data_IF_070154004610
#
_entry.id   IF_070154004610
#
_cell.length_a   1.000
_cell.length_b   1.000
_cell.length_c   1.000
_cell.angle_alpha   90.00
_cell.angle_beta   90.00
_cell.angle_gamma   90.00
#
_symmetry.space_group_name_H-M   'P 1'
#
loop_
_entity.id
_entity.type
_entity.pdbx_description
1 polymer ?
#
# COMPACT_ATOMS: atom_id res chain seq x y z
N UNK A 1 23.11 -42.54 34.02
CA UNK A 1 21.94 -42.97 33.59
C UNK A 1 20.91 -43.42 34.63
N UNK A 2 19.30 -42.80 34.29
CA UNK A 2 18.45 -43.20 35.39
C UNK A 2 18.32 -42.21 36.89
N UNK A 3 17.38 -41.12 36.87
CA UNK A 3 15.94 -41.62 37.31
C UNK A 3 15.99 -42.18 39.13
N UNK A 4 15.19 -41.90 39.99
CA UNK A 4 14.37 -40.90 40.29
C UNK A 4 13.74 -40.40 41.26
N UNK A 5 13.65 -39.03 41.98
CA UNK A 5 13.05 -38.72 43.08
C UNK A 5 11.67 -37.98 43.21
N UNK A 6 10.84 -38.62 42.97
CA UNK A 6 9.29 -38.25 43.33
C UNK A 6 9.37 -38.23 45.05
N UNK A 7 8.69 -36.96 45.27
CA UNK A 7 7.81 -36.33 46.66
C UNK A 7 7.36 -35.39 46.30
N UNK A 8 5.88 -35.90 46.64
CA UNK A 8 4.80 -34.89 46.18
C UNK A 8 4.20 -34.10 47.32
N UNK A 9 4.24 -32.83 46.88
CA UNK A 9 3.79 -31.45 48.51
C UNK A 9 2.84 -30.76 47.70
N UNK A 10 1.79 -31.49 48.03
CA UNK A 10 0.54 -30.33 47.82
C UNK A 10 0.49 -28.86 48.21
N UNK A 11 0.25 -28.16 47.94
CA UNK A 11 -0.26 -26.86 47.89
C UNK A 11 -1.11 -26.09 47.24
N UNK A 12 -2.28 -26.26 48.06
CA UNK A 12 -3.76 -25.47 47.37
C UNK A 12 -3.58 -24.34 47.76
N UNK A 13 -3.49 -23.28 46.71
CA UNK A 13 -3.39 -21.73 46.48
C UNK A 13 -4.71 -21.61 45.86
N UNK A 14 -5.89 -20.92 46.32
CA UNK A 14 -6.92 -20.63 46.23
C UNK A 14 -6.93 -19.17 45.31
N UNK A 15 -7.20 -19.58 44.17
CA UNK A 15 -7.16 -17.94 42.81
C UNK A 15 -8.68 -17.55 43.54
N UNK A 16 -8.62 -16.24 44.27
CA UNK A 16 -9.18 -15.83 44.31
C UNK A 16 -9.79 -15.04 43.25
N UNK A 17 -10.61 -14.83 42.37
CA UNK A 17 -11.15 -14.37 41.39
C UNK A 17 -11.06 -12.78 41.66
N UNK A 18 -10.53 -11.67 40.65
CA UNK A 18 -10.29 -10.19 41.35
C UNK A 18 -11.00 -9.73 40.21
N UNK A 19 -12.49 -9.91 40.63
CA UNK A 19 -13.69 -9.24 39.34
C UNK A 19 -13.32 -7.75 39.82
N UNK A 20 -12.68 -6.97 38.68
CA UNK A 20 -12.49 -5.89 38.30
C UNK A 20 -14.07 -5.38 38.07
N UNK A 21 -14.94 -4.82 39.08
CA UNK A 21 -16.08 -4.32 38.38
C UNK A 21 -16.12 -2.91 37.41
N UNK A 22 -15.02 -2.47 36.62
CA UNK A 22 -14.88 -0.80 35.77
C UNK A 22 -14.44 -0.97 34.79
N UNK A 23 -14.23 -2.66 33.94
CA UNK A 23 -14.44 -2.28 32.70
C UNK A 23 -15.52 -1.99 32.10
N UNK A 24 -15.18 -0.43 32.03
CA UNK A 24 -16.01 -0.18 30.83
C UNK A 24 -15.86 -0.63 29.33
N UNK A 25 -17.16 -0.89 28.78
CA UNK A 25 -17.22 -1.41 27.65
C UNK A 25 -16.43 -0.85 26.73
N UNK A 26 -15.43 -1.21 26.28
CA UNK A 26 -14.46 -0.14 25.24
C UNK A 26 -15.42 -0.75 24.00
N UNK A 27 -15.76 0.72 23.35
CA UNK A 27 -16.94 1.17 22.52
C UNK A 27 -15.69 1.07 20.77
N UNK A 28 -15.45 0.20 20.92
CA UNK A 28 -14.83 -0.15 19.47
C UNK A 28 -15.66 -0.58 18.33
N UNK A 29 -15.53 0.48 17.66
CA UNK A 29 -16.31 0.88 16.52
C UNK A 29 -16.71 -0.66 15.91
N UNK A 30 -18.10 -0.98 15.68
CA UNK A 30 -18.45 -2.34 14.78
C UNK A 30 -19.33 -1.99 13.92
N UNK A 31 -18.90 -2.94 13.04
CA UNK A 31 -20.22 -3.15 11.92
C UNK A 31 -21.37 -3.44 12.52
N UNK A 32 -22.40 -2.77 12.08
CA UNK A 32 -24.06 -3.35 11.79
C UNK A 32 -23.53 -4.51 11.72
N UNK A 33 -24.62 -5.71 12.89
CA UNK A 33 -24.30 -7.65 12.44
C UNK A 33 -25.06 -7.85 11.26
N UNK A 34 -26.14 -6.92 10.54
CA UNK A 34 -26.87 -7.19 9.47
C UNK A 34 -26.22 -6.97 8.23
N UNK A 35 -24.45 -6.21 8.05
CA UNK A 35 -24.06 -6.14 7.55
C UNK A 35 -22.50 -6.71 7.25
N UNK A 36 -22.15 -6.97 7.95
CA UNK A 36 -20.82 -8.69 8.20
C UNK A 36 -20.74 -9.54 7.05
N UNK A 37 -21.92 -9.75 6.54
CA UNK A 37 -21.53 -10.90 5.60
C UNK A 37 -21.40 -9.75 4.08
N UNK A 38 -22.14 -8.65 4.01
CA UNK A 38 -22.00 -7.91 3.12
C UNK A 38 -20.10 -7.33 3.03
N UNK A 39 -19.82 -7.35 4.11
CA UNK A 39 -18.44 -6.42 4.43
C UNK A 39 -17.51 -7.51 4.10
N UNK A 40 -17.70 -8.86 4.39
CA UNK A 40 -16.50 -10.13 3.98
C UNK A 40 -16.72 -10.49 2.73
N UNK A 41 -17.85 -10.19 1.86
CA UNK A 41 -18.10 -10.27 0.81
C UNK A 41 -16.91 -9.31 -0.07
N UNK A 42 -17.75 -7.95 -0.11
CA UNK A 42 -17.01 -6.81 -0.10
C UNK A 42 -15.24 -6.73 -0.28
N UNK A 43 -14.81 -7.37 0.94
CA UNK A 43 -13.35 -7.86 1.27
C UNK A 43 -12.49 -8.85 0.07
N UNK A 44 -13.09 -9.89 -0.41
CA UNK A 44 -13.08 -10.83 -0.92
C UNK A 44 -12.87 -9.96 -2.38
N UNK A 45 -13.94 -9.13 -2.64
CA UNK A 45 -13.69 -8.43 -4.05
C UNK A 45 -12.97 -7.66 -3.89
N UNK A 46 -11.96 -7.08 -3.26
CA UNK A 46 -10.83 -6.11 -2.80
C UNK A 46 -10.02 -6.87 -3.41
N UNK A 47 -9.47 -8.11 -2.55
CA UNK A 47 -8.64 -8.73 -2.86
C UNK A 47 -8.40 -9.58 -4.02
N UNK A 48 -9.77 -10.07 -4.66
CA UNK A 48 -9.70 -10.13 -6.66
C UNK A 48 -8.95 -9.09 -7.06
N UNK A 49 -9.43 -8.17 -7.36
CA UNK A 49 -9.46 -6.86 -7.64
C UNK A 49 -7.42 -6.45 -7.69
N UNK A 50 -7.24 -6.82 -6.42
CA UNK A 50 -5.71 -6.95 -5.90
C UNK A 50 -4.87 -7.52 -6.86
N UNK A 51 -5.40 -8.98 -6.94
CA UNK A 51 -4.85 -9.94 -7.83
C UNK A 51 -5.01 -9.95 -9.26
N UNK A 52 -5.72 -9.27 -10.11
CA UNK A 52 -5.90 -9.27 -11.29
C UNK A 52 -5.24 -7.52 -11.61
N UNK A 53 -4.97 -6.64 -11.12
CA UNK A 53 -4.23 -5.86 -11.23
C UNK A 53 -2.60 -5.89 -11.14
N UNK A 54 -2.14 -7.54 -10.37
CA UNK A 54 -0.81 -8.00 -9.69
C UNK A 54 -0.10 -8.98 -11.40
N UNK A 55 -1.50 -9.37 -11.98
CA UNK A 55 -1.08 -10.12 -12.48
C UNK A 55 -1.13 -9.77 -14.12
N UNK A 56 -1.44 -8.34 -14.18
CA UNK A 56 -1.61 -7.89 -15.52
C UNK A 56 -0.11 -6.56 -15.12
N UNK A 57 0.22 -6.70 -14.52
CA UNK A 57 1.44 -5.97 -13.91
C UNK A 57 2.81 -7.17 -14.06
N UNK A 58 2.63 -7.87 -14.00
CA UNK A 58 3.60 -9.30 -13.75
C UNK A 58 3.61 -9.93 -15.54
N UNK A 59 2.69 -9.68 -16.22
CA UNK A 59 2.46 -9.80 -17.84
C UNK A 59 3.32 -9.11 -18.62
N UNK A 60 2.50 -7.57 -18.08
CA UNK A 60 3.44 -6.46 -18.71
C UNK A 60 4.96 -6.16 -18.20
N UNK A 61 5.71 -6.72 -16.99
CA UNK A 61 6.74 -7.19 -16.65
C UNK A 61 7.71 -7.77 -17.55
N UNK A 62 7.22 -9.35 -17.59
CA UNK A 62 7.64 -9.76 -18.63
C UNK A 62 7.11 -9.80 -20.57
N UNK A 63 6.44 -9.43 -20.68
CA UNK A 63 6.58 -8.71 -21.90
C UNK A 63 7.41 -7.55 -22.12
N UNK A 64 7.82 -7.04 -20.96
CA UNK A 64 8.74 -5.99 -21.40
C UNK A 64 10.53 -6.84 -21.72
N UNK A 65 10.73 -7.17 -20.92
CA UNK A 65 11.74 -8.43 -20.68
C UNK A 65 11.84 -9.10 -22.24
N UNK A 66 10.24 -9.86 -22.72
CA UNK A 66 11.14 -10.50 -24.22
C UNK A 66 11.03 -9.54 -24.84
N UNK A 67 10.42 -7.96 -25.53
CA UNK A 67 10.69 -7.00 -26.35
C UNK A 67 11.86 -6.31 -26.14
N UNK A 68 12.33 -5.95 -24.77
CA UNK A 68 13.28 -4.70 -24.97
C UNK A 68 14.74 -5.54 -23.98
N UNK A 69 14.50 -6.64 -23.88
CA UNK A 69 15.21 -7.06 -22.49
C UNK A 69 15.92 -6.42 -21.56
N UNK A 70 14.75 -5.69 -20.94
CA UNK A 70 14.53 -5.01 -19.48
C UNK A 70 13.43 -5.37 -18.77
N UNK A 71 13.57 -5.41 -17.74
CA UNK A 71 12.60 -5.81 -16.89
C UNK A 71 12.50 -4.63 -15.63
N UNK A 72 10.73 -3.95 -16.47
CA UNK A 72 11.23 -2.72 -15.10
C UNK A 72 10.43 -2.61 -14.02
N UNK A 73 9.91 -4.11 -13.58
CA UNK A 73 9.50 -4.00 -12.08
C UNK A 73 10.12 -4.77 -11.54
N UNK A 74 10.98 -4.22 -10.20
CA UNK A 74 11.99 -4.62 -9.41
C UNK A 74 11.48 -5.94 -8.61
N UNK A 75 10.37 -5.32 -8.03
CA UNK A 75 9.30 -6.33 -7.15
C UNK A 75 7.81 -5.62 -6.90
N UNK A 76 6.79 -6.32 -6.32
CA UNK A 76 5.70 -5.53 -5.64
C UNK A 76 5.14 -6.20 -4.35
N UNK A 77 4.63 -5.46 -3.90
CA UNK A 77 3.92 -5.71 -2.45
C UNK A 77 2.70 -5.64 -2.59
N UNK A 78 2.00 -6.43 -2.36
CA UNK A 78 0.70 -6.40 -1.82
C UNK A 78 -0.19 -6.31 -0.78
N UNK A 79 -1.02 -5.16 -0.13
CA UNK A 79 -1.65 -5.10 1.22
C UNK A 79 -3.87 -4.88 0.88
N UNK A 80 -4.22 -5.40 1.37
CA UNK A 80 -5.28 -5.38 1.62
C UNK A 80 -5.31 -4.61 3.22
N UNK A 81 -6.05 -3.55 3.13
CA UNK A 81 -6.28 -2.88 4.64
C UNK A 81 -7.12 -3.62 5.60
N UNK A 82 -6.69 -3.80 6.77
CA UNK A 82 -6.83 -4.25 8.04
C UNK A 82 -8.61 -3.52 8.13
N UNK A 83 -9.54 -4.63 8.95
CA UNK A 83 -11.00 -3.88 9.53
C UNK A 83 -10.52 -2.59 10.07
N UNK A 84 -9.69 -3.01 11.37
CA UNK A 84 -9.37 -1.82 11.97
C UNK A 84 -8.52 -0.39 11.23
N UNK A 85 -7.97 -0.45 10.29
CA UNK A 85 -7.56 0.29 9.94
C UNK A 85 -8.45 1.31 8.51
N UNK A 86 -9.64 0.35 8.63
CA UNK A 86 -10.40 0.85 7.65
C UNK A 86 -11.74 1.90 8.50
N UNK A 87 -11.75 1.03 9.72
CA UNK A 87 -12.67 1.81 10.62
C UNK A 87 -12.15 3.28 11.06
N UNK A 88 -10.74 3.03 11.20
CA UNK A 88 -10.14 4.42 11.61
C UNK A 88 -9.98 5.52 10.81
N UNK A 89 -9.94 5.11 9.48
CA UNK A 89 -10.06 5.94 8.33
C UNK A 89 -11.31 6.81 7.90
N UNK A 90 -12.43 6.03 8.64
CA UNK A 90 -13.94 6.83 8.15
C UNK A 90 -14.45 7.41 9.47
N UNK A 91 -13.79 6.71 10.72
CA UNK A 91 -14.06 8.31 12.21
C UNK A 91 -12.77 9.02 11.47
N UNK A 92 -11.88 9.11 11.48
CA UNK A 92 -10.81 10.02 10.73
C UNK A 92 -11.43 11.70 9.90
N UNK A 93 -12.29 10.87 8.96
CA UNK A 93 -13.00 11.19 8.00
C UNK A 93 -14.64 11.68 8.44
N UNK A 94 -14.88 11.83 9.40
CA UNK A 94 -16.13 12.00 10.12
C UNK A 94 -17.40 10.94 8.95
N UNK A 95 -17.20 10.08 8.43
CA UNK A 95 -18.05 9.03 7.77
C UNK A 95 -18.81 8.06 8.95
N UNK A 96 -19.49 7.41 8.78
CA UNK A 96 -20.45 6.53 8.78
C UNK A 96 -19.45 5.33 8.75
N UNK A 97 -19.84 4.17 9.81
CA UNK A 97 -19.25 2.97 9.90
C UNK A 97 -20.45 1.92 9.17
N UNK A 98 -20.18 2.14 7.75
CA UNK A 98 -20.87 0.85 6.79
C UNK A 98 -20.10 0.49 5.54
N UNK A 99 -20.49 -0.21 5.04
CA UNK A 99 -20.17 -1.05 3.51
C UNK A 99 -19.96 -0.06 2.23
N UNK A 100 -21.72 0.67 2.53
CA UNK A 100 -21.77 1.45 1.84
C UNK A 100 -21.22 2.75 1.83
N UNK A 101 -20.23 2.90 3.08
CA UNK A 101 -19.52 4.15 3.59
C UNK A 101 -17.92 3.53 2.78
N UNK A 102 -17.94 2.66 3.17
CA UNK A 102 -16.41 2.04 2.23
C UNK A 102 -16.09 2.08 1.27
N UNK A 103 -17.33 1.51 0.28
CA UNK A 103 -17.13 1.35 -1.52
C UNK A 103 -17.16 3.36 -1.78
N UNK A 104 -18.38 3.85 -1.45
CA UNK A 104 -18.33 5.07 -1.45
C UNK A 104 -16.96 6.10 -1.51
N UNK A 105 -16.32 5.60 -0.62
CA UNK A 105 -14.88 6.89 -0.32
C UNK A 105 -13.57 6.37 -0.03
N UNK A 106 -13.56 5.07 0.17
CA UNK A 106 -12.32 4.29 0.19
C UNK A 106 -11.67 3.53 -0.89
N UNK A 107 -10.73 4.18 -1.85
CA UNK A 107 -10.32 3.93 -2.54
C UNK A 107 -8.82 3.25 -3.08
N UNK A 108 -8.40 2.78 -1.35
CA UNK A 108 -7.19 2.45 -0.48
C UNK A 108 -7.44 0.79 0.09
N UNK A 109 -8.63 0.52 -0.22
CA UNK A 109 -8.66 -0.86 0.54
C UNK A 109 -7.46 -2.02 -0.18
N UNK A 110 -8.27 -2.21 -1.26
CA UNK A 110 -6.94 -2.84 -2.51
C UNK A 110 -5.98 -1.71 -2.33
N UNK A 111 -4.61 -2.37 -2.05
CA UNK A 111 -3.27 -1.14 -2.10
C UNK A 111 -1.88 -2.71 -3.16
N UNK A 112 -1.44 -1.87 -3.87
CA UNK A 112 -0.42 -2.88 -4.63
C UNK A 112 0.98 -1.39 -4.98
N UNK A 113 1.52 -1.96 -4.18
CA UNK A 113 3.55 -1.25 -4.16
C UNK A 113 3.97 -1.72 -5.71
N UNK A 114 4.34 -0.74 -6.47
CA UNK A 114 5.36 -1.67 -7.61
C UNK A 114 6.50 -0.61 -7.21
N UNK A 115 7.87 -1.69 -7.23
CA UNK A 115 8.92 -0.72 -7.07
C UNK A 115 9.80 -1.35 -8.58
N UNK A 116 10.23 0.13 -8.91
CA UNK A 116 10.66 -0.26 -10.46
C UNK A 116 12.20 0.08 -10.15
N UNK A 117 12.83 -0.27 -11.30
CA UNK A 117 14.32 0.03 -11.02
C UNK A 117 14.97 1.39 -11.35
N UNK A 118 14.16 1.94 -12.56
CA UNK A 118 14.72 3.49 -12.79
C UNK A 118 13.04 4.06 -12.76
N UNK A 119 13.65 5.01 -12.85
CA UNK A 119 12.08 6.48 -12.94
C UNK A 119 11.31 6.58 -14.20
N UNK A 120 11.73 6.01 -15.59
CA UNK A 120 11.31 6.21 -16.76
C UNK A 120 10.39 4.76 -16.48
N UNK A 121 10.78 3.80 -15.90
CA UNK A 121 10.02 2.76 -15.76
C UNK A 121 8.33 3.07 -14.97
N UNK A 122 8.58 3.57 -14.11
CA UNK A 122 7.52 4.02 -13.37
C UNK A 122 6.68 4.50 -13.97
N UNK A 123 6.76 5.43 -14.93
CA UNK A 123 5.83 6.06 -15.59
C UNK A 123 5.41 5.19 -16.94
N UNK A 124 6.37 4.48 -17.11
CA UNK A 124 6.23 4.03 -18.27
C UNK A 124 5.10 2.42 -18.03
N UNK A 125 5.39 1.67 -16.77
CA UNK A 125 4.46 0.93 -16.43
C UNK A 125 3.07 1.31 -16.23
N UNK A 126 2.97 2.47 -15.30
CA UNK A 126 1.72 3.33 -15.28
C UNK A 126 0.79 3.56 -16.33
N UNK A 127 1.56 3.92 -17.28
CA UNK A 127 1.13 4.54 -19.29
C UNK A 127 0.79 2.75 -19.23
N UNK A 128 1.46 2.03 -19.48
CA UNK A 128 0.81 0.96 -20.12
C UNK A 128 -0.01 0.32 -19.55
N UNK A 129 -0.15 -0.03 -18.10
CA UNK A 129 -1.31 -0.60 -17.01
C UNK A 129 -2.40 0.30 -17.68
N UNK A 130 -2.48 1.69 -17.67
CA UNK A 130 -3.90 2.52 -17.80
C UNK A 130 -4.30 2.65 -19.40
N UNK A 131 -3.02 1.81 -20.56
CA UNK A 131 -3.84 1.51 -21.70
C UNK A 131 -4.90 0.29 -21.84
N UNK A 132 -5.14 -0.33 -21.16
CA UNK A 132 -5.40 -1.82 -21.34
C UNK A 132 -6.95 -1.28 -21.00
N UNK A 133 -7.99 -1.73 -21.76
CA UNK A 133 -9.18 -1.60 -22.58
C UNK A 133 -10.22 -1.87 -21.19
N UNK A 134 -9.89 -2.59 -20.45
CA UNK A 134 -10.90 -3.11 -19.21
C UNK A 134 -10.21 -2.25 -18.20
N UNK A 135 -9.52 -1.43 -17.44
CA UNK A 135 -8.82 -0.60 -16.87
C UNK A 135 -9.56 0.72 -16.73
N UNK A 136 -9.88 1.61 -15.53
CA UNK A 136 -10.25 2.49 -15.62
C UNK A 136 -8.97 3.26 -14.71
N UNK A 137 -8.81 4.52 -15.15
CA UNK A 137 -7.58 5.58 -14.38
C UNK A 137 -8.89 6.32 -13.66
N UNK A 138 -9.03 6.39 -11.71
CA UNK A 138 -9.92 7.11 -11.70
C UNK A 138 -9.17 8.23 -11.24
N UNK A 139 -7.97 8.44 -10.27
CA UNK A 139 -7.42 9.53 -9.77
C UNK A 139 -5.77 9.08 -10.12
N UNK A 140 -5.26 10.07 -10.38
CA UNK A 140 -3.50 10.52 -10.43
C UNK A 140 -2.90 11.29 -9.50
N UNK A 141 -2.18 11.01 -8.58
CA UNK A 141 -1.34 12.18 -8.07
C UNK A 141 0.19 11.64 -8.24
N UNK A 142 0.65 12.53 -8.58
CA UNK A 142 2.35 12.52 -8.94
C UNK A 142 3.14 13.37 -8.15
N UNK A 143 3.57 12.39 -7.18
CA UNK A 143 4.27 13.54 -5.91
C UNK A 143 6.03 13.09 -6.33
N UNK A 144 6.24 12.23 -7.85
CA UNK A 144 7.48 12.90 -8.54
C UNK A 144 7.57 13.94 -8.90
N UNK A 145 6.66 14.31 -9.80
CA UNK A 145 6.29 15.69 -10.14
C UNK A 145 6.44 17.15 -9.45
N UNK A 146 5.74 16.87 -8.43
CA UNK A 146 5.12 17.64 -7.19
C UNK A 146 5.65 16.84 -5.69
N UNK A 147 6.03 16.88 -5.48
CA UNK A 147 7.10 16.26 -4.02
C UNK A 147 6.42 16.52 -3.07
N UNK A 148 5.65 16.19 -1.75
CA UNK A 148 5.66 16.56 -0.61
C UNK A 148 6.17 17.22 0.61
N UNK A 149 5.76 18.46 0.99
CA UNK A 149 6.91 18.91 1.45
C UNK A 149 7.78 18.15 2.46
N UNK A 150 7.56 17.06 2.98
CA UNK A 150 8.53 16.42 3.47
C UNK A 150 9.47 15.82 2.80
N UNK A 151 9.51 16.16 1.31
CA UNK A 151 10.17 15.16 -0.12
C UNK A 151 10.17 14.10 -0.03
N UNK A 152 8.95 13.54 0.33
CA UNK A 152 8.01 12.15 -0.20
C UNK A 152 8.09 12.20 -1.39
N UNK A 153 8.08 11.15 -2.42
CA UNK A 153 7.77 10.97 -3.60
C UNK A 153 7.41 9.72 -4.07
N UNK A 154 6.63 9.57 -4.89
CA UNK A 154 5.59 8.49 -5.29
C UNK A 154 5.00 8.83 -6.60
N UNK A 155 4.23 8.24 -7.34
CA UNK A 155 3.42 8.23 -8.51
C UNK A 155 1.94 7.18 -7.96
N UNK A 156 1.15 7.90 -7.57
CA UNK A 156 -0.35 7.20 -7.19
C UNK A 156 -1.23 6.92 -8.21
N UNK A 157 -1.77 6.03 -8.58
CA UNK A 157 -2.87 5.73 -9.75
C UNK A 157 -4.11 4.85 -9.01
N UNK A 158 -4.85 5.39 -8.73
CA UNK A 158 -6.15 4.65 -8.25
C UNK A 158 -7.21 3.78 -9.70
N UNK A 159 -7.10 3.13 -10.01
CA UNK A 159 -7.18 1.90 -11.10
C UNK A 159 -8.74 1.49 -10.82
N UNK A 160 -9.68 1.59 -11.35
CA UNK A 160 -10.45 0.10 -11.15
C UNK A 160 -10.41 -0.67 -12.19
N UNK A 161 -11.01 -2.00 -11.96
CA UNK A 161 -10.68 -3.36 -12.53
C UNK A 161 -11.65 -4.08 -12.37
N UNK A 162 -12.80 -5.10 -13.17
CA UNK A 162 -13.62 -5.77 -13.17
C UNK A 162 -13.23 -7.21 -12.48
N UNK A 163 -13.53 -7.47 -11.71
CA UNK A 163 -13.66 -8.83 -10.83
C UNK A 163 -15.02 -9.63 -11.12
N UNK A 164 -14.65 -10.57 -11.64
CA UNK A 164 -15.66 -11.37 -12.37
C UNK A 164 -16.04 -12.82 -11.13
N UNK A 165 -17.43 -12.56 -10.55
CA UNK A 165 -18.10 -13.17 -10.00
C UNK A 165 -19.18 -13.65 -10.58
N UNK A 166 -19.56 -15.13 -9.95
CA UNK A 166 -21.04 -15.36 -10.18
C UNK A 166 -22.07 -14.19 -10.42
N UNK A 167 -22.36 -13.47 -9.92
CA UNK A 167 -23.60 -12.41 -10.35
C UNK A 167 -22.93 -11.05 -11.13
N UNK A 168 -21.32 -11.35 -11.81
CA UNK A 168 -20.87 -10.73 -13.05
C UNK A 168 -19.74 -9.84 -12.51
N UNK A 169 -19.37 -9.19 -13.02
CA UNK A 169 -18.68 -7.52 -13.25
C UNK A 169 -18.65 -6.69 -12.17
N UNK A 170 -17.23 -6.90 -11.24
CA UNK A 170 -17.58 -5.99 -10.39
C UNK A 170 -16.25 -4.88 -10.16
N UNK A 171 -16.56 -3.67 -10.91
CA UNK A 171 -15.27 -2.64 -11.30
C UNK A 171 -15.30 -2.52 -9.51
N UNK A 172 -13.75 -2.57 -9.51
CA UNK A 172 -13.43 -2.55 -7.41
C UNK A 172 -12.23 -1.52 -7.96
N UNK A 173 -12.06 -0.54 -7.18
CA UNK A 173 -10.64 0.15 -6.77
C UNK A 173 -9.80 -0.60 -6.21
N UNK A 174 -8.09 -0.02 -6.73
CA UNK A 174 -7.08 -0.45 -6.18
C UNK A 174 -6.06 0.63 -6.43
N UNK A 175 -5.70 0.92 -5.54
CA UNK A 175 -4.38 2.00 -5.21
C UNK A 175 -3.53 1.17 -5.64
N UNK A 176 -2.58 1.71 -6.14
CA UNK A 176 -0.94 1.30 -7.15
C UNK A 176 -0.57 2.67 -6.96
N UNK A 177 0.88 2.27 -6.49
CA UNK A 177 1.79 3.67 -5.82
C UNK A 177 3.48 2.78 -6.73
N UNK A 178 3.17 3.22 -7.35
CA UNK A 178 4.76 3.38 -8.39
C UNK A 178 5.97 4.35 -7.38
N UNK A 179 6.91 3.61 -7.52
CA UNK A 179 8.31 4.08 -7.11
C UNK A 179 9.55 3.49 -7.55
N UNK A 180 10.50 4.16 -7.60
CA UNK A 180 11.67 3.56 -7.48
C UNK A 180 12.17 2.84 -6.25
N UNK A 181 13.57 2.28 -6.33
CA UNK A 181 14.10 1.58 -5.21
C UNK A 181 14.39 2.20 -3.97
N UNK A 182 14.73 3.70 -4.68
CA UNK A 182 15.37 4.77 -3.88
C UNK A 182 14.23 5.92 -3.21
N UNK A 183 12.84 5.99 -3.87
CA UNK A 183 11.62 6.50 -3.30
C UNK A 183 11.22 5.50 -2.45
N UNK A 184 11.46 4.27 -2.56
CA UNK A 184 10.93 3.39 -1.12
C UNK A 184 11.88 3.17 -0.37
N UNK A 185 13.00 3.16 -0.32
CA UNK A 185 13.68 3.41 0.58
C UNK A 185 13.82 4.41 1.64
N UNK A 186 13.37 5.83 1.53
CA UNK A 186 13.62 6.93 1.66
C UNK A 186 11.82 6.66 2.51
N UNK A 187 11.28 6.33 1.62
CA UNK A 187 9.86 6.39 2.41
C UNK A 187 9.60 5.18 3.55
N UNK A 188 10.33 4.27 2.82
CA UNK A 188 10.62 3.49 4.56
C UNK A 188 11.10 3.57 5.59
N UNK A 189 11.85 4.42 5.72
CA UNK A 189 12.98 5.15 6.69
C UNK A 189 11.79 6.14 7.19
N UNK A 190 11.45 6.88 6.42
CA UNK A 190 10.54 8.20 7.34
C UNK A 190 9.72 7.77 7.86
N UNK A 191 9.01 6.64 7.45
CA UNK A 191 7.72 5.87 8.11
C UNK A 191 7.87 5.42 9.41
N UNK A 192 8.87 4.73 9.16
CA UNK A 192 9.66 3.82 10.30
C UNK A 192 10.40 4.79 11.32
N UNK A 193 10.76 6.28 11.14
CA UNK A 193 11.15 7.44 12.27
C UNK A 193 10.05 7.33 12.89
N UNK A 194 8.83 8.33 11.59
CA UNK A 194 7.97 9.01 12.22
C UNK A 194 6.74 8.18 13.29
N UNK A 195 6.17 6.27 13.11
CA UNK A 195 5.48 5.59 13.26
C UNK A 195 6.06 4.61 14.48
N UNK A 196 7.35 4.01 14.76
CA UNK A 196 7.84 2.96 15.24
C UNK A 196 8.31 3.05 16.15
N UNK A 197 8.97 5.19 15.96
CA UNK A 197 10.18 5.23 17.16
C UNK A 197 9.15 6.21 18.48
N UNK A 198 8.11 5.91 18.08
CA UNK A 198 7.32 6.70 19.40
C UNK A 198 7.99 8.33 19.69
N UNK A 199 8.55 9.01 18.72
CA UNK A 199 9.53 9.66 18.84
C UNK A 199 8.49 11.22 19.20
N UNK A 200 8.26 11.84 19.86
CA UNK A 200 7.91 13.84 20.35
C UNK A 200 8.08 13.99 18.78
N UNK A 201 7.40 14.95 18.53
CA UNK A 201 7.06 15.77 17.47
C UNK A 201 8.08 16.73 16.96
N UNK A 202 8.48 17.40 18.01
CA UNK A 202 9.58 17.69 18.41
C UNK A 202 11.27 17.63 17.91
N UNK A 203 11.29 15.87 18.21
CA UNK A 203 12.73 15.58 17.74
C UNK A 203 12.50 15.03 15.61
N UNK A 204 11.66 14.99 16.25
CA UNK A 204 11.10 14.90 14.23
C UNK A 204 11.21 15.88 13.37
N UNK A 205 10.76 17.00 13.94
CA UNK A 205 10.46 18.52 13.68
C UNK A 205 12.54 18.70 13.27
N UNK A 206 13.47 18.24 14.46
CA UNK A 206 14.79 18.83 14.16
C UNK A 206 15.44 17.81 13.16
N UNK A 207 15.03 16.89 12.53
CA UNK A 207 15.34 16.29 11.53
C UNK A 207 14.77 16.16 10.07
N UNK A 208 13.87 16.58 10.10
CA UNK A 208 12.59 17.24 9.01
C UNK A 208 13.61 17.60 7.88
N UNK A 209 14.70 18.51 8.08
CA UNK A 209 15.52 18.91 7.19
C UNK A 209 16.48 18.09 6.21
N UNK A 210 17.40 17.46 7.32
CA UNK A 210 18.02 16.19 6.80
C UNK A 210 17.15 15.24 6.18
N UNK A 211 16.02 14.84 6.65
CA UNK A 211 15.24 13.92 6.07
C UNK A 211 15.02 14.25 4.11
N UNK A 212 14.59 15.55 4.05
CA UNK A 212 14.44 16.40 3.02
C UNK A 212 15.83 16.42 2.33
N UNK A 213 17.16 16.81 2.72
CA UNK A 213 18.24 16.94 2.02
C UNK A 213 18.81 15.08 1.56
N UNK A 214 18.29 14.68 2.28
CA UNK A 214 18.39 12.63 1.85
C UNK A 214 17.90 12.38 0.46
N UNK A 215 16.29 13.27 0.53
CA UNK A 215 15.51 12.76 -0.76
C UNK A 215 16.00 13.48 -1.74
N UNK A 216 16.65 14.58 -1.44
CA UNK A 216 17.17 15.23 -2.87
C UNK A 216 18.12 14.57 -3.55
N UNK A 217 19.23 14.21 -1.98
CA UNK A 217 20.69 13.50 -2.53
C UNK A 217 19.99 12.02 -3.34
N UNK A 218 18.90 11.27 -2.89
CA UNK A 218 18.55 10.62 -3.54
C UNK A 218 18.11 10.51 -5.11
N UNK A 219 17.34 11.54 -4.89
CA UNK A 219 16.68 11.95 -6.66
C UNK A 219 18.23 12.44 -7.42
N UNK A 220 19.10 12.79 -7.03
CA UNK A 220 20.42 13.49 -7.87
C UNK A 220 21.10 12.04 -8.50
N UNK A 221 21.23 11.19 -7.68
CA UNK A 221 21.67 9.97 -7.90
C UNK A 221 20.82 9.05 -9.01
N UNK A 222 20.01 8.85 -8.93
CA UNK A 222 18.49 8.18 -9.88
C UNK A 222 18.36 8.90 -10.89
N UNK A 223 19.07 9.93 -11.08
CA UNK A 223 19.06 10.91 -12.17
C UNK A 223 20.31 10.53 -13.05
N UNK A 224 21.15 10.44 -12.56
CA UNK A 224 22.54 10.10 -13.01
C UNK A 224 22.37 8.80 -13.00
N UNK A 225 22.23 7.46 -12.32
CA UNK A 225 21.75 6.40 -12.93
C UNK A 225 20.62 6.29 -14.41
N UNK A 226 19.74 7.13 -14.32
CA UNK A 226 19.24 7.14 -15.39
C UNK A 226 19.48 7.17 -16.50
N UNK A 227 19.93 8.68 -16.76
CA UNK A 227 21.26 8.83 -17.92
C UNK A 227 22.06 7.87 -18.28
N UNK A 228 22.33 7.19 -17.66
CA UNK A 228 23.53 5.99 -18.10
C UNK A 228 22.21 4.79 -18.84
N UNK A 229 21.55 4.52 -17.38
CA UNK A 229 20.58 3.80 -18.56
C UNK A 229 20.02 4.14 -19.53
N UNK A 230 19.73 4.89 -19.85
CA UNK A 230 19.35 5.75 -21.06
C UNK A 230 20.19 5.91 -22.55
N UNK A 231 21.58 5.65 -22.27
CA UNK A 231 22.58 5.99 -22.74
C UNK A 231 22.89 3.81 -23.31
N UNK A 232 22.97 3.24 -22.16
CA UNK A 232 22.86 1.91 -22.15
C UNK A 232 21.64 1.07 -23.55
N UNK A 233 20.85 1.57 -22.46
CA UNK A 233 19.52 0.47 -23.28
C UNK A 233 18.64 1.61 -23.63
N UNK A 234 17.98 0.94 -25.38
CA UNK A 234 17.11 1.55 -26.06
C UNK A 234 15.39 1.20 -25.77
N UNK A 235 15.28 1.18 -24.37
CA UNK A 235 13.77 0.65 -23.66
C UNK A 235 12.81 1.83 -24.11
N UNK A 236 11.84 1.96 -24.08
CA UNK A 236 10.58 2.86 -24.21
C UNK A 236 10.37 4.02 -23.86
N UNK A 237 10.12 5.05 -23.89
CA UNK A 237 10.44 6.09 -23.13
C UNK A 237 9.20 6.63 -23.06
N UNK A 238 8.64 6.80 -21.66
CA UNK A 238 7.54 7.32 -21.06
C UNK A 238 7.85 8.23 -19.68
N UNK A 239 7.44 9.63 -19.61
CA UNK A 239 7.98 10.73 -18.83
C UNK A 239 6.76 11.20 -18.20
N UNK A 240 5.86 11.41 -18.67
CA UNK A 240 4.61 11.46 -18.17
C UNK A 240 3.65 10.91 -17.25
N UNK A 241 2.80 10.67 -16.21
CA UNK A 241 2.03 10.18 -15.79
C UNK A 241 0.92 10.16 -16.68
N UNK A 242 -0.46 8.95 -16.36
CA UNK A 242 -1.19 9.10 -17.51
C UNK A 242 -2.47 10.29 -16.70
N UNK A 243 -3.30 10.12 -18.00
CA UNK A 243 -4.47 10.97 -17.38
C UNK A 243 -5.64 10.41 -16.70
N UNK A 244 -6.41 10.96 -15.83
CA UNK A 244 -7.89 10.67 -15.53
C UNK A 244 -8.78 10.41 -16.20
N UNK A 245 -9.33 9.46 -17.04
CA UNK A 245 -10.52 9.45 -17.92
C UNK A 245 -11.42 9.89 -16.76
N UNK A 246 -11.28 11.13 -16.67
CA UNK A 246 -12.92 11.29 -15.96
C UNK A 246 -14.38 11.62 -16.89
#
# INVERSE_FOLDING_TARGET
MNEANSNNTTNTHNNTEHHCPQCGKSNAPTLPEDQIDEFVNMMQVYEGAMYEISTKLEILDSEFQVRFSHDPIHHMERRLKSVHSIFEKLQRRHLDISTRSIRDNLFDVAGIRVICNYRDDVYSVAQYLSKQTDIQVLQVKDYIKNPKQNGYRSLHVIYAVPVFLSSGAHYTPVEVQFRTIAMDYWASLEHALRYKAGLPDAKLAEHSQTLLDCARSLQNIEAQMQGIHRDINGAPRVEEAPNSRV
#
